data_IF_140071048782
#
_entry.id   IF_140071048782
#
_cell.length_a   1.000
_cell.length_b   1.000
_cell.length_c   1.000
_cell.angle_alpha   90.00
_cell.angle_beta   90.00
_cell.angle_gamma   90.00
#
_symmetry.space_group_name_H-M   'P 1'
#
loop_
_entity.id
_entity.type
_entity.pdbx_description
1 polymer ?
#
# COMPACT_ATOMS: atom_id res chain seq x y z
N UNK A 1 5.83 -35.19 -4.26
CA UNK A 1 4.79 -33.88 -5.33
C UNK A 1 5.26 -32.77 -4.24
N UNK A 2 5.76 -31.92 -4.38
CA UNK A 2 5.86 -30.48 -3.69
C UNK A 2 4.03 -29.95 -3.33
N UNK A 3 3.73 -29.57 -2.69
CA UNK A 3 2.53 -28.93 -2.18
C UNK A 3 2.63 -27.91 -3.00
N UNK A 4 1.56 -27.78 -3.93
CA UNK A 4 1.40 -26.27 -5.10
C UNK A 4 1.17 -25.18 -3.76
N UNK A 5 1.90 -24.02 -3.77
CA UNK A 5 1.60 -23.10 -2.75
C UNK A 5 0.62 -22.56 -3.92
N UNK A 6 -0.52 -22.36 -3.84
CA UNK A 6 -1.37 -21.43 -4.39
C UNK A 6 -1.00 -20.10 -3.91
N UNK A 7 -1.16 -19.37 -4.79
CA UNK A 7 -1.10 -17.85 -4.76
C UNK A 7 -1.79 -16.98 -3.72
N UNK A 8 -1.05 -16.49 -2.78
CA UNK A 8 -1.62 -16.02 -1.79
C UNK A 8 -2.85 -14.96 -1.76
N UNK A 9 -4.32 -15.52 -1.09
CA UNK A 9 -5.30 -15.65 -1.48
C UNK A 9 -5.40 -13.71 -0.93
N UNK A 10 -6.14 -13.47 -1.81
CA UNK A 10 -6.76 -12.10 -1.53
C UNK A 10 -6.95 -11.69 -0.06
N UNK A 11 -7.51 -12.63 0.36
CA UNK A 11 -8.16 -12.27 1.94
C UNK A 11 -6.89 -11.83 2.79
N UNK A 12 -5.96 -12.78 2.25
CA UNK A 12 -4.64 -13.14 3.10
C UNK A 12 -3.55 -11.82 3.13
N UNK A 13 -3.75 -11.04 1.36
CA UNK A 13 -3.10 -9.91 1.30
C UNK A 13 -3.55 -9.04 2.10
N UNK A 14 -5.22 -8.78 2.22
CA UNK A 14 -5.84 -7.79 2.82
C UNK A 14 -5.36 -7.81 4.02
N UNK A 15 -5.61 -9.30 5.04
CA UNK A 15 -5.34 -9.03 6.30
C UNK A 15 -3.87 -8.86 6.85
N UNK A 16 -2.97 -8.74 6.09
CA UNK A 16 -1.44 -8.06 6.03
C UNK A 16 -1.34 -6.96 5.90
N UNK A 17 -1.73 -6.54 5.27
CA UNK A 17 -2.15 -4.82 4.75
C UNK A 17 -2.44 -4.27 5.35
N UNK A 18 -4.08 -4.50 6.38
CA UNK A 18 -4.62 -4.12 7.72
C UNK A 18 -3.91 -3.67 8.45
N UNK A 19 -3.00 -4.97 9.07
CA UNK A 19 -2.18 -5.52 10.28
C UNK A 19 -0.97 -4.58 10.20
N UNK A 20 -0.23 -4.22 8.99
CA UNK A 20 0.81 -3.49 9.08
C UNK A 20 0.37 -1.95 9.25
N UNK A 21 -0.67 -1.63 8.50
CA UNK A 21 -0.98 -0.13 8.82
C UNK A 21 -1.54 -0.07 10.11
N UNK A 22 -2.16 -1.00 10.44
CA UNK A 22 -2.40 -0.36 12.23
C UNK A 22 -1.11 -0.83 13.02
N UNK A 23 -0.27 -1.40 12.30
CA UNK A 23 1.24 -1.63 13.58
C UNK A 23 1.87 -0.51 13.32
N UNK A 24 1.40 0.30 12.36
CA UNK A 24 1.86 1.25 12.13
C UNK A 24 1.40 2.87 12.49
N UNK A 25 0.35 2.66 12.95
CA UNK A 25 -0.40 3.98 13.45
C UNK A 25 -0.42 3.19 15.32
N UNK A 26 -0.02 2.64 15.54
CA UNK A 26 0.35 2.30 17.06
C UNK A 26 1.87 2.70 17.19
N UNK A 27 2.77 2.13 16.32
CA UNK A 27 4.50 2.80 16.43
C UNK A 27 3.92 4.04 16.36
N UNK A 28 3.27 5.16 16.06
CA UNK A 28 2.99 6.38 16.04
C UNK A 28 3.16 6.97 17.54
N UNK A 29 2.56 6.19 18.29
CA UNK A 29 2.21 6.58 19.54
C UNK A 29 3.29 6.52 20.31
N UNK A 30 3.93 4.98 20.43
CA UNK A 30 5.40 5.04 21.02
C UNK A 30 6.47 6.21 20.33
N UNK A 31 6.69 6.40 19.26
CA UNK A 31 7.93 7.47 18.64
C UNK A 31 7.41 8.83 18.71
N UNK A 32 8.26 9.11 20.09
CA UNK A 32 8.17 10.93 20.25
C UNK A 32 8.92 11.54 19.02
N UNK A 33 8.51 11.13 17.57
CA UNK A 33 9.80 12.21 17.27
C UNK A 33 9.03 13.15 16.54
N UNK A 34 9.72 14.37 16.88
CA UNK A 34 9.76 15.75 15.90
C UNK A 34 8.69 15.56 15.09
N UNK A 35 7.35 16.49 14.23
CA UNK A 35 6.92 16.27 13.33
C UNK A 35 7.35 17.07 11.96
N UNK A 36 8.00 16.76 11.27
CA UNK A 36 8.18 17.25 9.54
C UNK A 36 6.51 17.55 9.46
N UNK A 37 6.04 18.69 9.87
CA UNK A 37 4.79 18.83 9.08
C UNK A 37 4.52 18.64 7.57
N UNK A 38 5.66 19.31 7.09
CA UNK A 38 5.92 19.33 5.33
C UNK A 38 5.98 18.06 4.51
N UNK A 39 6.34 17.08 5.23
CA UNK A 39 6.31 15.94 4.46
C UNK A 39 5.37 15.05 4.61
N UNK A 40 4.67 15.00 5.98
CA UNK A 40 3.79 13.92 6.01
C UNK A 40 2.92 13.84 4.84
N UNK A 41 1.93 14.38 4.42
CA UNK A 41 0.95 14.70 3.26
C UNK A 41 1.71 14.04 2.15
N UNK A 42 2.89 14.53 1.63
CA UNK A 42 3.72 13.84 0.43
C UNK A 42 4.01 12.43 0.61
N UNK A 43 4.22 12.11 1.72
CA UNK A 43 4.96 10.81 2.31
C UNK A 43 3.62 9.52 1.96
N UNK A 44 2.45 10.32 2.68
CA UNK A 44 0.91 9.67 2.79
C UNK A 44 0.58 8.95 1.15
N UNK A 45 1.15 10.17 0.19
CA UNK A 45 0.64 10.59 -1.39
C UNK A 45 1.27 9.45 -1.80
N UNK A 46 2.68 9.55 -2.10
CA UNK A 46 3.59 8.69 -2.38
C UNK A 46 3.97 7.23 -1.99
N UNK A 47 2.80 7.06 -1.18
CA UNK A 47 2.41 5.75 -1.12
C UNK A 47 2.42 4.55 -1.88
N UNK A 48 1.14 5.42 -2.67
CA UNK A 48 0.60 4.37 -3.36
C UNK A 48 1.45 4.26 -4.81
N UNK A 49 2.01 4.91 -5.31
CA UNK A 49 3.38 4.88 -6.54
C UNK A 49 4.21 4.17 -5.91
N UNK A 50 5.09 4.43 -4.67
CA UNK A 50 5.83 3.23 -4.15
C UNK A 50 5.56 1.55 -4.57
N UNK A 51 4.37 1.62 -3.74
CA UNK A 51 3.66 0.58 -4.48
C UNK A 51 3.39 -0.51 -5.35
N UNK A 52 2.98 0.75 -6.76
CA UNK A 52 3.22 0.89 -8.05
C UNK A 52 4.88 -0.30 -7.97
N UNK A 53 5.49 0.24 -7.85
CA UNK A 53 6.76 0.43 -8.30
C UNK A 53 7.37 -1.26 -7.71
N UNK A 54 7.40 -1.12 -6.38
CA UNK A 54 7.57 -2.33 -5.90
C UNK A 54 6.35 -3.55 -6.14
N UNK A 55 5.42 -3.30 -6.82
CA UNK A 55 4.49 -4.89 -6.85
C UNK A 55 5.41 -5.59 -8.48
N UNK A 56 5.69 -5.09 -9.24
CA UNK A 56 6.61 -6.29 -9.96
C UNK A 56 7.84 -6.54 -9.44
N UNK A 57 7.93 -6.28 -8.39
CA UNK A 57 9.57 -7.07 -7.90
C UNK A 57 9.19 -8.06 -7.18
N UNK A 58 10.35 -9.26 -6.77
CA UNK A 58 10.31 -10.75 -6.03
C UNK A 58 9.94 -10.08 -4.64
N UNK A 59 10.74 -9.07 -4.26
CA UNK A 59 11.08 -8.29 -2.72
C UNK A 59 9.14 -7.63 -2.58
N UNK A 60 8.53 -7.44 -3.14
CA UNK A 60 7.48 -6.16 -3.09
C UNK A 60 6.51 -7.14 -2.40
N UNK A 61 6.28 -8.43 -2.06
CA UNK A 61 5.82 -9.29 -0.94
C UNK A 61 6.25 -8.78 0.37
N UNK A 62 7.50 -8.05 0.89
CA UNK A 62 8.07 -7.67 2.27
C UNK A 62 7.91 -6.03 2.25
N UNK A 63 8.15 -5.50 1.25
CA UNK A 63 8.03 -3.69 0.98
C UNK A 63 6.50 -3.24 1.43
N UNK A 64 5.71 -4.19 0.67
CA UNK A 64 4.14 -3.22 0.64
C UNK A 64 4.17 -3.15 1.91
N UNK A 65 4.02 -4.16 2.80
CA UNK A 65 3.72 -4.07 4.15
C UNK A 65 4.31 -2.85 5.04
N UNK A 66 5.55 -2.99 4.67
CA UNK A 66 6.46 -1.74 5.30
C UNK A 66 5.95 -0.68 4.79
N UNK A 67 6.12 -0.19 3.27
CA UNK A 67 5.05 0.99 2.96
C UNK A 67 3.91 1.48 3.62
N UNK A 68 3.29 0.21 3.81
CA UNK A 68 1.80 0.39 4.93
C UNK A 68 1.91 0.68 6.04
N UNK A 69 3.14 0.50 7.02
CA UNK A 69 3.35 0.16 8.15
C UNK A 69 3.86 1.78 8.10
N UNK A 70 4.20 2.72 7.41
CA UNK A 70 5.23 3.77 6.95
C UNK A 70 3.93 4.56 7.01
N UNK A 71 2.90 4.16 6.36
CA UNK A 71 1.61 5.03 5.62
C UNK A 71 1.09 5.35 6.90
N UNK A 72 0.71 4.42 7.69
CA UNK A 72 -0.32 3.86 8.80
C UNK A 72 0.35 5.23 9.74
N UNK A 73 1.45 5.12 9.83
CA UNK A 73 2.73 6.10 10.92
C UNK A 73 2.39 7.59 10.84
N UNK A 74 2.74 7.69 9.35
CA UNK A 74 2.54 9.19 8.51
C UNK A 74 0.73 9.57 9.05
N UNK A 75 -0.03 9.03 8.33
CA UNK A 75 -1.52 8.87 8.65
C UNK A 75 -1.73 9.63 10.16
N UNK A 76 -1.54 8.93 11.18
CA UNK A 76 -1.50 9.23 12.46
C UNK A 76 -1.29 10.55 12.95
N UNK A 77 -0.01 10.65 12.40
CA UNK A 77 1.00 11.95 12.73
C UNK A 77 0.18 13.17 12.40
N UNK A 78 0.01 13.06 10.86
CA UNK A 78 -0.81 14.56 10.76
C UNK A 78 -2.51 14.28 10.80
N UNK A 79 -3.35 14.07 11.10
CA UNK A 79 -4.12 13.92 11.86
C UNK A 79 -3.85 14.55 13.34
N UNK A 80 -2.89 14.23 14.24
CA UNK A 80 -2.28 14.88 15.68
C UNK A 80 -2.06 16.37 15.26
N UNK A 81 -1.52 16.25 14.20
CA UNK A 81 -0.89 17.87 13.82
C UNK A 81 -1.57 19.11 13.14
N UNK A 82 -2.54 18.53 11.80
CA UNK A 82 -3.59 19.24 11.57
C UNK A 82 -5.12 19.29 12.21
N UNK A 83 -5.17 18.06 13.03
CA UNK A 83 -6.70 18.38 13.60
C UNK A 83 -7.16 17.19 12.76
N UNK A 84 -8.68 17.16 12.88
CA UNK A 84 -9.87 16.64 12.31
C UNK A 84 -10.51 17.30 10.91
N UNK A 85 -9.99 18.61 10.73
CA UNK A 85 -10.50 18.93 9.34
C UNK A 85 -10.02 18.22 8.26
N UNK A 86 -9.04 17.82 8.30
CA UNK A 86 -8.13 17.26 6.88
C UNK A 86 -8.48 15.78 7.15
N UNK A 87 -9.40 15.37 7.73
CA UNK A 87 -10.23 13.64 7.82
C UNK A 87 -10.70 13.54 6.29
N UNK A 88 -10.96 14.42 5.75
CA UNK A 88 -11.87 13.97 4.34
C UNK A 88 -10.93 13.71 3.23
N UNK A 89 -10.01 14.15 3.16
CA UNK A 89 -8.64 14.00 2.75
C UNK A 89 -7.81 12.76 2.44
N UNK A 90 -7.65 12.22 4.02
CA UNK A 90 -7.74 10.87 4.50
C UNK A 90 -8.50 9.45 4.06
N UNK A 91 -9.76 9.92 4.45
CA UNK A 91 -10.98 9.48 3.74
C UNK A 91 -10.89 8.88 2.47
N UNK A 92 -10.20 9.55 1.34
CA UNK A 92 -9.69 9.09 -0.08
C UNK A 92 -8.65 8.75 -0.18
N UNK A 93 -7.19 9.44 0.25
CA UNK A 93 -6.00 8.35 0.25
C UNK A 93 -5.82 7.15 0.85
N UNK A 94 -6.65 7.03 1.95
CA UNK A 94 -6.13 5.48 2.73
C UNK A 94 -6.57 4.55 1.68
N UNK A 95 -8.29 4.25 1.59
CA UNK A 95 -8.61 3.32 0.59
C UNK A 95 -8.03 3.53 -0.47
N UNK A 96 -7.38 4.37 -1.62
CA UNK A 96 -6.71 4.24 -2.43
C UNK A 96 -4.84 3.24 -1.78
N UNK A 97 -4.47 3.72 -1.30
CA UNK A 97 -3.41 3.17 -0.19
C UNK A 97 -3.75 1.22 0.05
N UNK A 98 -5.17 1.37 0.55
CA UNK A 98 -5.37 -0.28 0.50
C UNK A 98 -5.37 -1.33 -0.38
N UNK A 99 -6.85 -0.40 -1.37
CA UNK A 99 -6.50 -1.17 -2.72
C UNK A 99 -5.27 -1.48 -3.76
N UNK A 100 -3.94 -0.68 -3.63
CA UNK A 100 -2.67 -0.52 -4.13
C UNK A 100 -1.89 -1.14 -3.58
N UNK A 101 -2.07 -1.62 -2.21
CA UNK A 101 -1.16 -2.91 -1.30
C UNK A 101 -1.80 -3.91 -1.85
N UNK A 102 -3.14 -4.40 -1.78
CA UNK A 102 -3.79 -5.54 -1.54
C UNK A 102 -3.45 -6.22 -3.18
N UNK A 103 -3.40 -5.19 -4.25
CA UNK A 103 -3.54 -6.06 -5.53
C UNK A 103 -2.06 -5.96 -5.78
N UNK A 104 -1.17 -4.93 -5.41
CA UNK A 104 0.49 -5.18 -5.51
C UNK A 104 0.94 -6.38 -5.04
N UNK A 105 0.65 -6.77 -3.46
CA UNK A 105 0.66 -8.13 -3.25
C UNK A 105 0.43 -9.37 -3.98
N UNK A 106 -1.02 -9.45 -4.58
CA UNK A 106 -1.01 -10.32 -5.14
C UNK A 106 -0.35 -10.50 -6.46
N UNK A 107 -0.16 -9.02 -6.92
CA UNK A 107 1.12 -8.88 -8.44
C UNK A 107 2.62 -10.05 -7.74
N UNK A 108 3.10 -9.03 -7.07
CA UNK A 108 4.18 -9.66 -6.36
C UNK A 108 4.77 -10.86 -5.94
N UNK A 109 3.33 -11.77 -5.06
CA UNK A 109 2.94 -13.11 -5.00
C UNK A 109 3.02 -13.68 -6.36
N UNK A 110 2.67 -13.50 -8.21
CA UNK A 110 2.71 -13.72 -8.91
C UNK A 110 3.77 -14.17 -9.17
N UNK A 111 4.53 -13.02 -9.40
CA UNK A 111 5.86 -12.67 -9.68
C UNK A 111 6.94 -14.11 -9.34
N UNK A 112 6.72 -14.18 -7.91
CA UNK A 112 7.78 -15.09 -7.24
C UNK A 112 7.32 -16.24 -7.60
N UNK A 113 5.97 -16.80 -7.78
CA UNK A 113 5.56 -18.02 -8.73
C UNK A 113 6.19 -18.32 -9.81
N UNK A 114 5.79 -17.32 -10.82
CA UNK A 114 6.65 -17.11 -12.08
C UNK A 114 8.18 -17.60 -12.05
N UNK A 115 9.22 -17.28 -11.19
CA UNK A 115 10.31 -17.66 -10.99
C UNK A 115 10.70 -18.58 -10.34
N UNK A 116 9.72 -19.09 -9.98
CA UNK A 116 9.84 -21.16 -8.81
C UNK A 116 9.53 -21.68 -9.43
N UNK A 117 8.76 -21.57 -10.98
CA UNK A 117 8.23 -22.87 -11.27
C UNK A 117 7.29 -22.33 -12.83
N UNK A 118 7.30 -23.22 -13.55
CA UNK A 118 7.58 -22.87 -15.30
C UNK A 118 6.35 -22.23 -15.51
N UNK A 119 6.04 -21.79 -16.75
CA UNK A 119 5.31 -20.78 -17.13
C UNK A 119 4.08 -21.27 -17.41
N UNK A 120 3.21 -21.51 -16.69
CA UNK A 120 1.24 -21.49 -16.94
C UNK A 120 0.69 -20.58 -16.62
N UNK A 121 1.11 -19.29 -16.46
CA UNK A 121 0.23 -18.03 -16.28
C UNK A 121 -1.21 -17.74 -16.72
N UNK A 122 -2.60 -18.68 -15.84
CA UNK A 122 -3.72 -18.06 -15.91
C UNK A 122 -3.81 -16.71 -15.72
N UNK A 123 -4.83 -16.25 -16.69
CA UNK A 123 -5.11 -15.09 -16.80
C UNK A 123 -6.07 -14.09 -15.83
N UNK A 124 -5.46 -14.39 -14.62
CA UNK A 124 -6.34 -13.84 -13.37
C UNK A 124 -5.32 -12.30 -13.05
N UNK A 125 -4.76 -12.19 -14.00
CA UNK A 125 -3.65 -10.72 -13.31
C UNK A 125 -4.40 -9.60 -13.74
N UNK A 126 -5.06 -9.18 -14.94
CA UNK A 126 -5.77 -8.13 -15.24
C UNK A 126 -6.13 -6.93 -14.56
N UNK A 127 -6.93 -7.59 -13.74
CA UNK A 127 -7.71 -7.15 -12.51
C UNK A 127 -6.99 -6.31 -11.74
N UNK A 128 -5.87 -6.98 -11.01
CA UNK A 128 -5.18 -6.57 -10.02
C UNK A 128 -4.37 -5.70 -10.65
N UNK A 129 -3.80 -5.76 -11.84
CA UNK A 129 -3.20 -4.55 -12.40
C UNK A 129 -3.95 -3.46 -12.89
N UNK A 130 -5.02 -3.68 -13.20
CA UNK A 130 -6.29 -2.07 -13.44
C UNK A 130 -6.18 -1.74 -12.24
N UNK A 131 -6.73 -2.03 -11.14
CA UNK A 131 -7.25 -1.18 -9.47
C UNK A 131 -5.30 -0.76 -9.08
N UNK A 132 -4.30 -1.55 -9.11
CA UNK A 132 -3.18 -0.73 -8.78
C UNK A 132 -2.92 0.39 -9.72
N UNK A 133 -3.10 0.23 -10.84
CA UNK A 133 -2.99 1.59 -11.67
C UNK A 133 -4.12 2.47 -11.41
N UNK A 134 -5.05 2.19 -11.22
CA UNK A 134 -6.53 2.99 -10.86
C UNK A 134 -6.05 4.01 -9.67
N UNK A 135 -5.65 3.20 -8.16
CA UNK A 135 -5.50 3.47 -7.11
C UNK A 135 -3.98 4.89 -7.16
N UNK A 136 -3.57 4.34 -8.02
CA UNK A 136 -1.91 5.43 -8.20
C UNK A 136 -2.12 6.19 -8.71
N UNK A 137 -3.27 6.19 -9.63
CA UNK A 137 -3.60 7.52 -10.26
C UNK A 137 -4.24 8.24 -9.86
N UNK A 138 -5.34 7.67 -9.17
CA UNK A 138 -6.25 8.09 -8.23
C UNK A 138 -5.24 9.15 -6.98
N UNK A 139 -4.00 8.46 -6.30
CA UNK A 139 -3.68 8.92 -5.32
C UNK A 139 -3.18 10.43 -5.60
N UNK A 140 -2.29 10.20 -6.89
CA UNK A 140 -1.60 11.61 -8.22
C UNK A 140 -2.99 12.57 -8.45
N UNK A 141 -4.42 12.32 -8.81
CA UNK A 141 -4.83 13.15 -8.97
C UNK A 141 -5.67 13.76 -7.80
N UNK A 142 -5.52 13.40 -6.52
CA UNK A 142 -5.98 13.79 -5.22
C UNK A 142 -5.14 14.74 -4.76
N UNK A 143 -3.22 14.51 -5.06
CA UNK A 143 -2.41 15.56 -4.75
C UNK A 143 -2.69 16.30 -5.67
N UNK A 144 -3.08 16.52 -7.02
CA UNK A 144 -3.13 18.07 -7.88
C UNK A 144 -4.42 18.38 -7.19
N UNK A 145 -4.99 17.95 -6.53
CA UNK A 145 -6.51 18.92 -5.95
C UNK A 145 -6.00 19.63 -4.73
N UNK A 146 -5.29 18.92 -4.03
CA UNK A 146 -4.50 19.41 -2.78
C UNK A 146 -4.02 20.15 -2.57
N UNK A 147 -2.65 20.62 -3.49
CA UNK A 147 -1.94 21.10 -3.34
C UNK A 147 -1.92 22.53 -4.44
N UNK A 148 -3.29 22.78 -5.08
CA UNK A 148 -3.72 23.73 -6.00
C UNK A 148 -4.33 24.57 -4.71
#
# INVERSE_FOLDING_TARGET
MPNGQNPLPRRKAEMVVFFAFVAGCAASAVLKTETLHGVLLPSIIAAAPLILLAAPSLTGVYLIPIVCAASGLCVTRYISAEGLARIPVLCLLVPLIFIAAASGMEISGRVRMCCRSSPKLKSGGRRAEILLYLSAAGSLISAYFIFR
#
